data_IF_009209554574
#
_entry.id   IF_009209554574
#
_cell.length_a   1.000
_cell.length_b   1.000
_cell.length_c   1.000
_cell.angle_alpha   90.00
_cell.angle_beta   90.00
_cell.angle_gamma   90.00
#
_symmetry.space_group_name_H-M   'P 1'
#
loop_
_entity.id
_entity.type
_entity.pdbx_description
1 polymer ?
#
# COMPACT_ATOMS: atom_id res chain seq x y z
N UNK A 1 1.77 7.50 19.46
CA UNK A 1 1.51 6.87 18.69
C UNK A 1 0.38 7.21 17.89
N UNK A 2 0.04 8.22 16.39
CA UNK A 2 -0.29 8.71 15.95
C UNK A 2 -1.46 7.07 14.40
N UNK A 3 -1.74 6.17 14.87
CA UNK A 3 -1.84 5.50 14.10
C UNK A 3 -2.47 5.54 12.69
N UNK A 4 -2.02 4.78 11.80
CA UNK A 4 -2.02 5.47 9.93
C UNK A 4 -3.78 4.35 9.66
N UNK A 5 -4.04 5.11 8.89
CA UNK A 5 -5.56 4.87 7.85
C UNK A 5 -5.07 4.71 6.48
N UNK A 6 -5.72 3.95 5.26
CA UNK A 6 -5.64 3.88 4.00
C UNK A 6 -7.28 3.99 3.95
N UNK A 7 -7.52 4.74 2.74
CA UNK A 7 -8.60 4.99 2.35
C UNK A 7 -8.80 4.84 0.90
N UNK A 8 -10.05 4.33 0.30
CA UNK A 8 -10.17 4.51 -1.29
C UNK A 8 -11.50 5.30 -1.44
N UNK A 9 -11.48 6.37 -2.38
CA UNK A 9 -12.66 6.98 -2.95
C UNK A 9 -12.49 6.60 -4.32
N UNK A 10 -13.91 5.72 -4.67
CA UNK A 10 -14.38 5.12 -5.99
C UNK A 10 -15.53 5.46 -6.56
N UNK A 11 -15.48 6.32 -7.62
CA UNK A 11 -16.51 6.63 -8.13
C UNK A 11 -16.04 6.16 -10.31
N UNK A 12 -17.99 5.98 -10.60
CA UNK A 12 -17.87 4.91 -11.91
C UNK A 12 -17.20 6.66 -12.89
N UNK A 13 -16.78 6.22 -13.72
CA UNK A 13 -16.00 7.05 -14.82
C UNK A 13 -17.42 7.00 -15.84
N UNK A 14 -17.81 8.31 -16.38
CA UNK A 14 -18.53 8.71 -17.61
C UNK A 14 -18.52 8.14 -18.52
N UNK A 15 -19.26 7.18 -19.60
CA UNK A 15 -18.28 6.36 -20.52
C UNK A 15 -18.28 7.21 -21.66
N UNK A 16 -16.89 7.39 -22.32
CA UNK A 16 -16.23 8.00 -22.95
C UNK A 16 -15.51 9.16 -23.18
N UNK A 17 -15.51 9.79 -21.43
CA UNK A 17 -14.25 10.69 -20.46
C UNK A 17 -13.45 10.26 -20.37
N UNK A 18 -13.06 8.62 -20.11
CA UNK A 18 -12.21 8.04 -19.78
C UNK A 18 -10.89 8.86 -20.28
N UNK A 19 -10.66 8.85 -21.88
CA UNK A 19 -9.67 9.86 -22.40
C UNK A 19 -9.05 11.50 -21.77
N UNK A 20 -10.13 12.07 -21.74
CA UNK A 20 -10.19 13.31 -21.06
C UNK A 20 -9.83 13.38 -19.89
N UNK A 21 -10.20 12.46 -18.85
CA UNK A 21 -9.67 12.10 -17.83
C UNK A 21 -8.59 11.41 -17.27
N UNK A 22 -7.48 10.89 -18.32
CA UNK A 22 -5.86 10.65 -18.49
C UNK A 22 -5.42 11.51 -19.11
N UNK A 23 -5.78 12.96 -19.64
CA UNK A 23 -5.54 14.01 -20.01
C UNK A 23 -4.96 14.63 -18.76
N UNK A 24 -5.85 15.10 -18.24
CA UNK A 24 -5.92 15.84 -17.04
C UNK A 24 -5.43 15.28 -16.24
N UNK A 25 -4.77 14.15 -15.71
CA UNK A 25 -4.19 13.16 -14.54
C UNK A 25 -2.82 13.60 -15.30
N UNK A 26 -2.74 13.58 -16.24
CA UNK A 26 -1.29 13.14 -16.65
C UNK A 26 -0.20 14.60 -16.63
N UNK A 27 -1.50 15.95 -16.41
CA UNK A 27 -0.93 17.55 -16.41
C UNK A 27 -0.40 17.48 -14.54
N UNK A 28 -0.58 16.71 -14.14
CA UNK A 28 -0.43 16.36 -12.79
C UNK A 28 1.17 15.80 -12.01
N UNK A 29 1.75 15.38 -13.41
CA UNK A 29 2.91 14.90 -13.23
C UNK A 29 4.11 15.76 -13.24
N UNK A 30 5.43 15.86 -12.57
CA UNK A 30 6.58 16.15 -12.91
C UNK A 30 7.21 15.48 -14.40
N UNK A 31 7.33 14.16 -14.05
CA UNK A 31 7.31 13.43 -14.71
C UNK A 31 7.21 12.03 -15.03
N UNK A 32 6.96 10.72 -16.03
CA UNK A 32 6.60 9.66 -15.51
C UNK A 32 6.05 9.32 -14.42
N UNK A 33 4.93 8.75 -13.87
CA UNK A 33 5.34 7.65 -12.67
C UNK A 33 5.69 8.97 -11.51
N UNK A 34 5.48 9.95 -12.02
CA UNK A 34 5.93 11.05 -10.52
C UNK A 34 5.29 11.96 -10.54
N UNK A 35 4.12 12.17 -9.13
CA UNK A 35 3.66 13.23 -9.36
C UNK A 35 4.34 14.35 -8.69
N UNK A 36 4.13 15.93 -9.32
CA UNK A 36 3.89 17.01 -9.23
C UNK A 36 3.52 17.66 -7.41
N UNK A 37 4.41 17.32 -6.55
CA UNK A 37 3.60 17.58 -5.03
C UNK A 37 3.49 19.08 -5.10
N UNK A 38 3.43 20.11 -6.12
CA UNK A 38 3.30 21.45 -6.50
C UNK A 38 1.87 21.73 -7.48
N UNK A 39 1.62 20.52 -7.84
CA UNK A 39 1.05 20.96 -9.08
C UNK A 39 -0.49 21.66 -8.85
N UNK A 40 -0.90 22.17 -9.88
CA UNK A 40 -2.14 23.22 -9.42
C UNK A 40 -3.73 22.75 -9.92
N UNK A 41 -3.61 21.31 -9.60
CA UNK A 41 -4.87 20.24 -9.63
C UNK A 41 -5.05 19.87 -8.46
N UNK A 42 -4.09 19.25 -7.62
CA UNK A 42 -4.28 18.70 -6.47
C UNK A 42 -2.75 18.37 -5.93
N UNK A 43 -2.24 19.72 -4.94
CA UNK A 43 -0.87 20.18 -4.36
C UNK A 43 -0.55 19.06 -3.54
N UNK A 44 -0.34 17.56 -3.76
CA UNK A 44 -0.26 16.62 -2.54
C UNK A 44 0.80 17.27 -1.29
N UNK A 45 1.32 18.08 -1.74
CA UNK A 45 3.10 18.26 -0.86
C UNK A 45 2.35 19.13 0.14
N UNK A 46 0.96 19.80 0.08
CA UNK A 46 0.26 20.86 1.20
C UNK A 46 -0.17 20.06 2.35
N UNK A 47 -0.30 18.10 2.16
CA UNK A 47 -0.90 17.50 3.35
C UNK A 47 0.26 16.84 3.98
N UNK A 48 0.09 17.55 5.23
CA UNK A 48 1.78 16.95 5.73
C UNK A 48 1.02 15.52 6.53
N UNK A 49 0.70 15.02 6.78
CA UNK A 49 -0.49 13.69 7.12
C UNK A 49 -0.52 12.71 6.48
N UNK A 50 -0.17 12.88 4.99
CA UNK A 50 -0.42 11.87 3.76
C UNK A 50 1.21 11.38 3.10
N UNK A 51 1.33 9.88 3.23
CA UNK A 51 2.59 8.92 3.45
C UNK A 51 2.35 9.31 1.66
N UNK A 52 1.50 8.29 0.93
CA UNK A 52 1.18 8.02 -0.33
C UNK A 52 -0.26 8.20 -1.05
N UNK A 53 -0.28 8.78 -2.06
CA UNK A 53 -1.38 9.26 -2.74
C UNK A 53 -1.74 8.75 -4.20
N UNK A 54 -2.64 8.21 -4.76
CA UNK A 54 -2.50 7.85 -6.17
C UNK A 54 -4.16 8.35 -6.48
N UNK A 55 -4.12 8.50 -7.98
CA UNK A 55 -5.10 8.21 -8.81
C UNK A 55 -5.02 7.35 -10.16
N UNK A 56 -5.60 6.36 -9.88
CA UNK A 56 -5.95 5.05 -11.34
C UNK A 56 -6.95 5.49 -11.78
N UNK A 57 -6.94 5.22 -13.16
CA UNK A 57 -8.51 4.80 -13.80
C UNK A 57 -8.23 3.16 -13.66
N UNK A 58 -9.28 2.71 -13.43
CA UNK A 58 -9.74 1.24 -13.37
C UNK A 58 -10.60 0.75 -14.34
N UNK A 59 -10.08 0.65 -15.24
CA UNK A 59 -10.23 -0.07 -16.67
C UNK A 59 -9.69 -1.31 -16.71
N UNK A 60 -10.29 -2.17 -16.66
CA UNK A 60 -10.23 -3.57 -16.51
C UNK A 60 -10.01 -4.12 -17.61
N UNK A 61 -8.60 -4.70 -18.35
CA UNK A 61 -8.24 -4.97 -20.01
C UNK A 61 -8.57 -6.58 -19.90
N UNK A 62 -9.03 -7.14 -18.74
CA UNK A 62 -9.61 -9.05 -18.54
C UNK A 62 -11.01 -9.25 -18.62
N UNK A 63 -11.58 -7.85 -18.83
CA UNK A 63 -13.00 -8.00 -18.72
C UNK A 63 -13.79 -9.42 -19.96
N UNK A 64 -12.43 -8.64 -21.20
CA UNK A 64 -12.71 -9.21 -22.43
C UNK A 64 -12.78 -10.73 -22.35
N UNK A 65 -11.84 -11.17 -21.54
CA UNK A 65 -11.57 -12.71 -21.10
C UNK A 65 -12.64 -13.87 -21.33
N UNK A 66 -12.38 -14.76 -22.20
CA UNK A 66 -13.96 -15.78 -22.52
C UNK A 66 -13.26 -17.08 -21.27
N UNK A 67 -14.01 -17.14 -19.68
CA UNK A 67 -13.54 -17.85 -19.30
C UNK A 67 -15.31 -18.58 -18.50
N UNK A 68 -14.91 -20.23 -17.98
CA UNK A 68 -16.49 -20.64 -17.71
C UNK A 68 -17.89 -19.98 -18.31
N UNK A 69 -17.68 -19.97 -19.96
CA UNK A 69 -19.04 -19.42 -20.19
C UNK A 69 -20.51 -18.52 -19.93
N UNK A 70 -19.62 -17.48 -19.27
CA UNK A 70 -20.69 -16.76 -18.93
C UNK A 70 -20.27 -15.74 -20.37
N UNK A 71 -21.36 -14.81 -19.87
CA UNK A 71 -21.65 -13.47 -21.11
C UNK A 71 -20.38 -12.60 -20.71
N UNK A 72 -19.73 -12.08 -22.05
CA UNK A 72 -18.97 -10.51 -21.63
C UNK A 72 -19.88 -9.69 -20.59
N UNK A 73 -19.13 -9.23 -19.47
CA UNK A 73 -19.82 -8.47 -18.82
C UNK A 73 -19.42 -6.98 -19.13
N UNK A 74 -20.42 -5.75 -18.91
CA UNK A 74 -20.03 -4.66 -19.34
C UNK A 74 -20.23 -4.13 -17.61
N UNK A 75 -18.53 -3.77 -17.22
CA UNK A 75 -18.63 -3.03 -15.47
C UNK A 75 -17.95 -1.49 -16.39
N UNK A 76 -18.49 -0.65 -15.13
CA UNK A 76 -17.70 0.35 -15.83
C UNK A 76 -16.51 0.76 -15.15
N UNK A 77 -15.88 1.42 -15.82
CA UNK A 77 -14.63 1.83 -15.50
C UNK A 77 -14.98 3.40 -14.57
N UNK A 78 -13.66 2.89 -13.45
CA UNK A 78 -13.89 3.55 -12.27
C UNK A 78 -12.68 4.20 -12.14
N UNK A 79 -12.28 5.87 -11.78
CA UNK A 79 -11.78 6.31 -11.10
C UNK A 79 -11.16 6.16 -9.49
N UNK A 80 -10.22 5.56 -9.06
CA UNK A 80 -9.80 5.37 -7.64
C UNK A 80 -9.07 6.55 -7.34
N UNK A 81 -9.15 7.57 -6.65
CA UNK A 81 -8.34 7.88 -5.50
C UNK A 81 -8.10 7.31 -3.84
N UNK A 82 -6.68 7.28 -4.25
CA UNK A 82 -6.50 6.17 -2.77
C UNK A 82 -5.32 6.96 -2.03
N UNK A 83 -5.13 7.29 -0.63
CA UNK A 83 -4.19 7.27 0.15
C UNK A 83 -3.58 6.35 1.32
N UNK A 84 -2.84 6.71 1.89
CA UNK A 84 -2.08 6.52 3.14
C UNK A 84 -1.69 7.80 3.94
N UNK A 85 -2.46 8.02 5.21
CA UNK A 85 -2.56 8.93 6.06
C UNK A 85 -2.14 8.87 7.35
N UNK A 86 -1.74 9.39 8.12
CA UNK A 86 -1.83 9.83 9.65
C UNK A 86 -3.38 9.91 10.05
N UNK A 87 -3.62 9.01 10.97
CA UNK A 87 -5.07 9.17 11.90
C UNK A 87 -6.20 8.75 10.91
N UNK A 88 -7.47 8.88 10.86
CA UNK A 88 -8.13 8.57 10.61
C UNK A 88 -8.61 8.64 9.39
N UNK A 89 -8.93 8.16 8.37
CA UNK A 89 -8.99 8.08 6.70
C UNK A 89 -10.23 9.61 6.62
N UNK A 90 -11.24 9.68 7.32
CA UNK A 90 -12.21 10.21 7.00
C UNK A 90 -11.89 12.18 7.24
N UNK A 91 -11.18 12.36 8.08
CA UNK A 91 -10.44 13.79 8.32
C UNK A 91 -9.44 13.75 7.28
N UNK A 92 -9.10 12.85 6.78
CA UNK A 92 -8.12 13.23 5.62
C UNK A 92 -8.67 13.80 4.59
N UNK A 93 -9.77 12.59 3.94
CA UNK A 93 -10.77 12.87 2.97
C UNK A 93 -11.43 14.03 2.97
N UNK A 94 -11.78 14.85 4.23
CA UNK A 94 -12.27 16.05 4.62
C UNK A 94 -11.48 17.26 4.57
N UNK A 95 -10.12 16.83 4.60
CA UNK A 95 -9.27 17.84 4.63
C UNK A 95 -8.90 18.15 2.66
N UNK A 96 -8.55 17.00 2.31
CA UNK A 96 -8.50 17.08 1.05
C UNK A 96 -9.80 17.84 0.33
N UNK A 97 -10.97 17.67 0.10
CA UNK A 97 -12.15 18.22 -0.32
C UNK A 97 -12.29 19.89 0.42
N UNK A 98 -11.68 20.02 1.53
CA UNK A 98 -11.65 21.39 1.81
C UNK A 98 -10.49 22.12 0.92
N UNK A 99 -9.03 21.75 1.07
CA UNK A 99 -7.88 22.56 0.84
C UNK A 99 -7.95 22.32 -0.63
N UNK A 100 -8.01 21.02 -1.20
CA UNK A 100 -7.86 21.06 -2.23
C UNK A 100 -9.29 20.83 -3.43
N UNK A 101 -10.67 21.16 -3.07
CA UNK A 101 -11.57 21.07 -3.60
C UNK A 101 -11.98 21.48 -5.27
N UNK A 102 -11.21 22.46 -5.60
CA UNK A 102 -11.32 22.97 -6.47
C UNK A 102 -10.43 22.09 -8.22
N UNK A 103 -9.63 21.68 -7.27
CA UNK A 103 -8.96 20.52 -8.38
C UNK A 103 -9.81 19.42 -8.51
N UNK A 104 -9.90 18.80 -7.25
CA UNK A 104 -10.97 17.27 -7.02
C UNK A 104 -11.88 17.76 -8.08
N UNK A 105 -12.63 18.88 -7.75
CA UNK A 105 -13.90 18.88 -8.90
C UNK A 105 -13.89 18.94 -10.07
N UNK A 106 -12.53 19.49 -10.94
CA UNK A 106 -12.22 19.16 -11.59
C UNK A 106 -12.30 17.70 -12.56
N UNK A 107 -11.33 17.04 -11.69
CA UNK A 107 -11.03 15.64 -11.34
C UNK A 107 -12.57 15.04 -11.70
N UNK A 108 -13.23 15.10 -10.21
CA UNK A 108 -14.76 14.06 -10.06
C UNK A 108 -15.83 14.56 -11.07
N UNK A 109 -15.97 15.54 -11.95
CA UNK A 109 -16.42 16.10 -13.45
C UNK A 109 -16.83 15.10 -14.01
N UNK A 110 -15.39 14.25 -14.80
CA UNK A 110 -15.65 12.89 -15.17
C UNK A 110 -15.87 11.83 -14.73
N UNK A 111 -17.17 11.78 -13.47
CA UNK A 111 -17.64 10.80 -13.09
C UNK A 111 -19.03 11.15 -13.65
N UNK A 112 -19.49 9.89 -13.11
CA UNK A 112 -21.40 10.14 -13.36
C UNK A 112 -21.92 10.19 -12.19
N UNK A 113 -22.84 10.76 -12.02
CA UNK A 113 -23.37 11.37 -11.03
C UNK A 113 -23.15 12.39 -10.06
N UNK A 114 -21.73 13.10 -10.54
CA UNK A 114 -21.13 14.18 -9.87
C UNK A 114 -21.53 15.44 -9.81
N UNK A 115 -21.90 16.15 -9.26
CA UNK A 115 -22.98 17.44 -8.90
C UNK A 115 -21.56 18.04 -8.51
N UNK A 116 -21.20 19.22 -9.40
CA UNK A 116 -20.05 20.55 -9.28
C UNK A 116 -20.22 21.53 -8.82
N UNK A 117 -21.50 21.40 -8.08
CA UNK A 117 -22.13 22.61 -7.11
C UNK A 117 -22.67 21.94 -6.08
N UNK A 118 -22.91 20.69 -5.50
CA UNK A 118 -22.59 19.64 -3.97
C UNK A 118 -21.61 19.58 -2.95
N UNK A 119 -21.39 19.49 -2.27
CA UNK A 119 -21.06 19.15 -0.96
C UNK A 119 -19.57 18.07 -1.47
N UNK A 120 -18.86 18.64 -2.04
CA UNK A 120 -17.65 17.75 -2.04
C UNK A 120 -17.24 16.75 -1.13
N UNK A 121 -17.26 17.20 -0.07
CA UNK A 121 -16.73 16.27 1.44
C UNK A 121 -17.62 15.01 1.57
N UNK A 122 -18.98 15.29 1.43
CA UNK A 122 -19.96 14.63 1.72
C UNK A 122 -20.33 13.35 0.21
N UNK A 123 -19.98 13.55 -0.99
CA UNK A 123 -19.84 13.08 -2.58
C UNK A 123 -18.64 12.11 -2.15
N UNK A 124 -17.22 12.88 -1.43
CA UNK A 124 -16.03 12.04 -1.55
C UNK A 124 -16.76 10.39 -0.34
N UNK A 125 -17.19 10.87 0.46
CA UNK A 125 -17.50 9.99 1.89
C UNK A 125 -18.60 8.79 1.42
N UNK A 126 -19.68 9.49 0.82
CA UNK A 126 -20.28 8.61 -0.16
C UNK A 126 -19.93 7.63 -1.36
N UNK A 127 -19.16 7.68 -1.80
CA UNK A 127 -17.95 7.09 -2.39
C UNK A 127 -17.27 6.07 -1.84
N UNK A 128 -17.10 6.44 -0.62
CA UNK A 128 -15.61 5.47 0.21
C UNK A 128 -16.07 4.56 -0.21
N UNK A 129 -15.10 3.38 -1.19
CA UNK A 129 -14.64 1.93 -0.80
C UNK A 129 -14.34 1.36 0.33
N UNK A 130 -15.05 0.11 0.95
CA UNK A 130 -14.64 -0.41 1.88
C UNK A 130 -13.06 -1.66 1.36
N UNK A 131 -12.05 -0.97 2.38
CA UNK A 131 -11.16 -2.50 2.32
C UNK A 131 -11.56 -3.53 2.84
N UNK A 132 -10.81 -4.67 1.89
CA UNK A 132 -11.12 -5.95 2.31
C UNK A 132 -10.30 -6.66 3.24
N UNK A 133 -9.08 -6.43 2.88
CA UNK A 133 -7.98 -6.17 3.48
C UNK A 133 -7.01 -5.48 3.50
N UNK A 134 -6.25 -5.09 4.70
CA UNK A 134 -5.63 -3.75 4.86
C UNK A 134 -4.27 -4.12 5.59
N UNK A 135 -2.73 -4.12 4.93
CA UNK A 135 -1.75 -4.07 5.46
C UNK A 135 -0.70 -2.25 5.53
N UNK A 136 -0.73 -2.54 6.79
CA UNK A 136 0.59 -1.11 7.14
C UNK A 136 1.57 -1.96 7.49
N UNK A 137 3.18 -1.43 6.68
CA UNK A 137 4.06 -1.84 7.38
C UNK A 137 4.60 -1.66 9.39
N UNK A 138 4.58 -0.37 9.39
CA UNK A 138 4.72 0.27 10.50
C UNK A 138 3.95 1.20 11.19
N UNK A 139 2.58 0.49 12.29
CA UNK A 139 1.16 1.25 13.01
C UNK A 139 2.34 2.39 13.58
N UNK A 140 1.98 3.36 13.50
CA UNK A 140 1.98 4.71 14.54
C UNK A 140 3.42 5.44 13.81
N UNK A 141 4.04 5.45 12.56
CA UNK A 141 5.02 5.95 12.66
C UNK A 141 4.64 7.18 11.03
N UNK A 142 4.45 8.29 11.93
CA UNK A 142 4.03 9.35 10.98
C UNK A 142 4.91 9.93 10.01
N UNK A 143 3.92 10.57 9.16
CA UNK A 143 4.90 10.97 7.86
C UNK A 143 6.03 12.60 8.47
N UNK A 144 5.76 13.40 9.61
CA UNK A 144 6.44 14.01 10.11
C UNK A 144 7.91 13.38 10.89
N UNK A 145 7.53 12.19 11.27
CA UNK A 145 8.26 11.36 11.98
C UNK A 145 9.58 11.07 11.29
N UNK A 146 9.04 10.24 9.91
CA UNK A 146 10.11 9.91 8.52
C UNK A 146 10.83 10.79 7.90
N UNK A 147 10.59 12.05 7.88
CA UNK A 147 10.79 13.34 7.41
C UNK A 147 11.92 14.14 8.39
N UNK A 148 11.83 14.03 9.69
CA UNK A 148 12.42 14.50 10.66
C UNK A 148 13.53 13.45 10.68
N UNK A 149 13.40 12.67 11.39
CA UNK A 149 14.29 11.15 11.04
C UNK A 149 15.47 11.22 10.06
N UNK A 150 14.91 11.44 8.75
CA UNK A 150 15.84 11.74 7.53
C UNK A 150 16.25 12.87 7.26
N UNK A 151 15.52 13.70 7.75
CA UNK A 151 16.64 14.84 8.03
C UNK A 151 17.69 14.78 9.02
N UNK A 152 17.30 14.42 10.09
CA UNK A 152 18.27 14.07 11.41
C UNK A 152 19.90 13.62 10.83
N UNK A 153 19.24 11.94 10.03
CA UNK A 153 20.54 11.29 9.71
C UNK A 153 21.18 12.03 8.34
N UNK A 154 20.52 12.68 7.99
CA UNK A 154 21.84 13.76 6.56
C UNK A 154 22.58 14.78 7.46
N UNK A 155 21.99 15.50 8.25
CA UNK A 155 23.07 16.10 9.15
C UNK A 155 23.77 15.52 9.89
N UNK A 156 23.76 14.45 10.70
CA UNK A 156 25.04 13.69 11.23
C UNK A 156 25.53 12.77 10.26
N UNK A 157 25.62 12.41 9.16
CA UNK A 157 26.58 11.92 7.99
C UNK A 157 26.81 12.86 7.80
N UNK A 158 26.61 13.86 7.33
CA UNK A 158 27.63 15.15 6.70
C UNK A 158 28.51 15.59 8.63
N UNK A 159 28.12 15.49 9.81
CA UNK A 159 29.13 16.30 10.54
C UNK A 159 29.84 14.76 10.30
N UNK A 160 29.49 13.78 10.58
CA UNK A 160 30.71 12.47 10.79
C UNK A 160 31.41 12.69 9.86
N UNK A 161 31.66 12.78 9.09
CA UNK A 161 31.91 12.92 7.55
C UNK A 161 33.27 13.84 7.88
N UNK A 162 33.37 14.80 8.31
CA UNK A 162 33.75 16.09 8.67
C UNK A 162 35.08 16.00 9.52
N UNK A 163 34.64 15.31 10.84
CA UNK A 163 34.77 14.79 12.17
C UNK A 163 35.74 13.67 12.26
N UNK A 164 35.54 12.74 10.91
CA UNK A 164 36.66 11.69 10.53
C UNK A 164 37.74 12.00 10.23
N UNK A 165 37.77 13.17 9.31
CA UNK A 165 38.68 13.93 8.31
C UNK A 165 39.61 14.46 8.83
N UNK A 166 39.20 14.66 10.76
CA UNK A 166 39.94 15.14 11.61
C UNK A 166 40.36 14.80 12.93
N UNK A 167 40.30 13.41 13.41
CA UNK A 167 40.84 13.08 14.42
C UNK A 167 40.72 11.23 14.84
N UNK A 168 41.34 10.92 15.60
CA UNK A 168 41.47 9.41 15.74
C UNK A 168 40.51 9.41 17.43
N UNK A 169 39.36 9.91 17.33
CA UNK A 169 38.62 9.97 18.52
C UNK A 169 37.73 8.95 18.93
N UNK A 170 37.53 8.51 20.37
CA UNK A 170 37.09 6.94 20.86
C UNK A 170 35.34 7.87 20.28
N UNK A 171 34.77 6.45 19.81
CA UNK A 171 33.15 6.11 19.23
C UNK A 171 32.45 6.71 20.57
N UNK A 172 32.77 6.48 22.21
CA UNK A 172 32.10 7.20 23.02
C UNK A 172 32.10 8.61 22.91
N UNK A 173 33.20 9.51 22.62
CA UNK A 173 33.22 10.96 22.43
C UNK A 173 32.74 11.28 21.69
N UNK A 174 32.86 10.15 20.05
CA UNK A 174 32.26 11.25 18.81
C UNK A 174 30.66 11.31 18.92
N UNK A 175 30.08 10.06 19.84
CA UNK A 175 28.84 9.99 19.75
C UNK A 175 28.36 11.23 20.72
N UNK A 176 29.01 11.34 21.71
CA UNK A 176 28.60 12.42 22.75
C UNK A 176 28.65 13.97 21.89
N UNK A 177 29.62 14.10 21.09
CA UNK A 177 29.74 15.36 20.10
C UNK A 177 28.76 15.53 19.35
N UNK A 178 28.38 14.03 18.57
CA UNK A 178 27.38 14.33 17.98
C UNK A 178 25.75 15.05 18.65
N UNK A 179 25.45 14.27 19.80
CA UNK A 179 23.99 14.73 20.26
C UNK A 179 24.48 15.97 20.56
N UNK A 180 25.27 16.41 20.96
CA UNK A 180 25.93 18.01 21.54
C UNK A 180 25.47 18.78 20.21
N UNK A 181 25.85 18.63 19.14
CA UNK A 181 25.54 18.73 17.60
C UNK A 181 23.74 18.76 17.34
N UNK A 182 23.18 17.78 17.92
CA UNK A 182 22.35 17.60 17.39
C UNK A 182 20.83 18.42 18.37
N UNK A 183 21.36 18.41 19.73
CA UNK A 183 20.74 19.61 20.81
C UNK A 183 21.03 20.86 20.46
N UNK A 184 22.10 21.64 19.49
CA UNK A 184 22.22 22.78 19.02
C UNK A 184 21.59 23.10 18.00
N UNK A 185 21.71 21.84 17.03
CA UNK A 185 20.85 22.02 15.99
C UNK A 185 19.31 22.24 16.51
N UNK A 186 18.45 21.68 16.83
CA UNK A 186 16.97 21.42 17.44
C UNK A 186 16.64 22.77 17.90
N UNK A 187 17.90 23.28 18.95
CA UNK A 187 17.42 24.29 19.83
C UNK A 187 17.88 25.36 19.05
N UNK A 188 18.44 25.50 17.48
CA UNK A 188 18.43 27.00 16.70
C UNK A 188 16.98 26.46 16.18
N UNK A 189 16.15 25.69 16.08
CA UNK A 189 15.32 25.33 15.26
C UNK A 189 15.75 24.97 13.47
N UNK A 190 16.51 24.50 13.73
CA UNK A 190 17.21 23.71 11.93
C UNK A 190 17.03 22.40 11.83
N UNK A 191 17.14 21.72 13.38
CA UNK A 191 16.11 20.19 13.12
C UNK A 191 15.16 19.29 13.86
N UNK A 192 13.90 19.47 13.74
CA UNK A 192 13.14 18.71 14.60
C UNK A 192 12.95 17.24 15.13
N UNK A 193 12.73 16.96 16.10
CA UNK A 193 12.38 15.88 16.63
C UNK A 193 11.29 15.90 17.85
N UNK A 194 10.45 16.02 16.96
CA UNK A 194 8.49 15.97 17.38
C UNK A 194 8.55 14.85 17.96
N UNK A 195 8.07 14.59 19.30
CA UNK A 195 7.48 13.29 20.27
C UNK A 195 6.67 12.70 19.68
N UNK A 196 6.10 11.24 19.57
CA UNK A 196 5.14 10.87 19.17
C UNK A 196 3.57 11.50 20.02
N UNK A 197 2.81 11.54 18.89
CA UNK A 197 1.06 12.26 19.58
C UNK A 197 0.82 10.73 20.53
N UNK A 198 0.40 10.55 21.79
CA UNK A 198 -0.46 10.00 22.79
C UNK A 198 -1.32 9.07 21.92
N UNK A 199 -0.92 7.92 21.73
CA UNK A 199 -2.22 7.03 21.10
C UNK A 199 -3.39 7.43 21.61
N UNK A 200 -4.73 7.44 20.63
CA UNK A 200 -5.98 7.43 21.05
C UNK A 200 -6.71 5.96 21.75
N UNK A 201 -7.04 6.19 23.29
CA UNK A 201 -7.82 5.07 23.91
C UNK A 201 -8.81 4.47 22.69
N UNK A 202 -9.52 4.96 22.34
CA UNK A 202 -10.60 4.20 21.58
C UNK A 202 -10.04 3.64 20.29
N UNK A 203 -8.68 3.49 19.83
CA UNK A 203 -7.72 2.98 19.07
C UNK A 203 -7.46 1.40 19.40
N UNK A 204 -6.96 1.60 20.95
CA UNK A 204 -6.85 0.33 21.52
C UNK A 204 -7.91 -0.62 22.26
N UNK A 205 -8.90 0.03 22.33
CA UNK A 205 -10.02 -0.55 22.28
C UNK A 205 -10.63 -1.18 21.33
N UNK A 206 -10.53 -0.92 20.28
CA UNK A 206 -11.08 -0.66 18.16
C UNK A 206 -10.52 -2.36 18.54
N UNK A 207 -8.92 -1.96 18.94
CA UNK A 207 -7.91 -3.05 18.51
C UNK A 207 -8.21 -4.33 19.01
N UNK A 208 -8.59 -4.01 20.51
CA UNK A 208 -8.91 -5.28 20.93
C UNK A 208 -9.75 -5.70 20.90
N UNK A 209 -10.90 -5.62 20.93
CA UNK A 209 -12.32 -6.14 20.24
C UNK A 209 -12.33 -6.51 19.53
N UNK A 210 -11.30 -5.99 17.82
CA UNK A 210 -10.91 -6.88 16.74
C UNK A 210 -9.83 -8.26 17.19
N UNK A 211 -9.18 -8.14 17.60
CA UNK A 211 -8.21 -9.20 18.06
C UNK A 211 -9.27 -10.16 18.84
N UNK A 212 -10.21 -10.06 19.55
CA UNK A 212 -10.71 -10.79 20.31
C UNK A 212 -12.22 -11.61 19.69
N UNK A 213 -12.51 -10.71 18.61
CA UNK A 213 -14.03 -10.70 17.75
C UNK A 213 -13.98 -11.53 16.86
N UNK A 214 -12.67 -12.20 15.95
CA UNK A 214 -12.32 -12.64 14.97
C UNK A 214 -12.18 -14.50 15.46
N UNK A 215 -11.19 -14.87 16.53
CA UNK A 215 -11.25 -15.88 16.95
C UNK A 215 -12.37 -16.38 17.84
N UNK A 216 -13.22 -15.41 18.15
CA UNK A 216 -14.69 -15.95 18.88
C UNK A 216 -15.78 -16.62 17.61
N UNK A 217 -15.56 -15.25 16.36
CA UNK A 217 -16.56 -15.97 15.45
C UNK A 217 -15.76 -17.48 15.15
N UNK A 218 -14.70 -17.00 15.17
CA UNK A 218 -13.88 -18.89 14.61
C UNK A 218 -14.68 -20.03 15.32
N UNK A 219 -14.35 -19.71 16.48
CA UNK A 219 -14.62 -20.80 17.67
C UNK A 219 -15.94 -21.27 17.70
N UNK A 220 -17.20 -19.95 17.87
CA UNK A 220 -18.40 -20.28 17.35
C UNK A 220 -19.06 -21.20 16.04
N UNK A 221 -17.98 -21.13 14.56
CA UNK A 221 -17.72 -21.64 13.59
C UNK A 221 -17.59 -22.80 13.24
N UNK A 222 -16.58 -23.14 14.00
CA UNK A 222 -15.66 -24.09 14.15
C UNK A 222 -16.48 -25.42 13.95
N UNK A 223 -17.14 -25.83 14.91
CA UNK A 223 -18.24 -27.08 14.42
C UNK A 223 -18.76 -27.10 12.98
N UNK A 224 -19.50 -26.25 12.88
CA UNK A 224 -20.32 -26.01 11.41
C UNK A 224 -18.82 -26.42 10.55
N UNK A 225 -17.52 -25.76 10.19
CA UNK A 225 -16.79 -25.71 9.30
C UNK A 225 -16.60 -27.19 9.19
N UNK A 226 -15.82 -28.20 10.89
CA UNK A 226 -15.42 -29.48 10.64
C UNK A 226 -16.80 -29.90 10.06
N UNK A 227 -17.98 -30.13 10.22
CA UNK A 227 -19.03 -31.25 9.83
C UNK A 227 -19.09 -30.37 8.00
N UNK A 228 -18.98 -29.83 7.62
CA UNK A 228 -19.00 -29.43 6.33
C UNK A 228 -17.76 -29.73 5.43
N UNK A 229 -16.56 -29.42 6.38
CA UNK A 229 -14.95 -29.31 5.75
C UNK A 229 -15.32 -30.56 4.43
N UNK A 230 -15.64 -31.86 4.56
CA UNK A 230 -15.53 -33.08 3.33
C UNK A 230 -16.12 -32.21 1.96
N UNK A 231 -17.09 -31.66 2.34
CA UNK A 231 -17.56 -30.93 1.00
C UNK A 231 -17.45 -29.41 0.36
N UNK A 232 -16.80 -28.68 1.58
CA UNK A 232 -15.81 -27.62 1.04
C UNK A 232 -14.59 -28.04 0.52
N UNK A 233 -13.67 -29.00 0.94
CA UNK A 233 -13.24 -30.17 0.89
C UNK A 233 -12.92 -29.87 -1.16
N UNK A 234 -14.39 -31.14 -1.42
CA UNK A 234 -14.64 -31.48 -2.80
C UNK A 234 -15.00 -30.58 -2.88
N UNK A 235 -15.61 -29.43 -3.02
CA UNK A 235 -15.93 -28.11 -3.84
C UNK A 235 -14.46 -27.61 -4.13
N UNK A 236 -13.59 -27.21 -3.50
CA UNK A 236 -12.53 -26.45 -3.34
C UNK A 236 -11.62 -27.49 -4.83
N UNK A 237 -11.46 -28.66 -4.32
CA UNK A 237 -10.67 -29.67 -5.23
C UNK A 237 -11.58 -29.65 -6.79
N UNK A 238 -12.64 -29.64 -7.10
CA UNK A 238 -13.38 -29.80 -8.36
C UNK A 238 -13.09 -28.67 -8.63
N UNK A 239 -13.20 -27.25 -8.15
CA UNK A 239 -13.05 -26.34 -8.79
C UNK A 239 -11.61 -25.64 -9.33
N UNK A 240 -10.78 -26.15 -8.45
CA UNK A 240 -9.02 -26.07 -8.73
C UNK A 240 -8.87 -26.72 -9.93
N UNK A 241 -9.55 -27.60 -10.12
CA UNK A 241 -9.12 -28.89 -10.85
C UNK A 241 -9.92 -28.70 -12.80
N UNK A 242 -10.84 -27.63 -12.57
CA UNK A 242 -11.81 -26.75 -13.56
C UNK A 242 -11.26 -25.65 -13.88
N UNK A 243 -10.67 -24.71 -13.15
CA UNK A 243 -10.35 -23.23 -12.84
C UNK A 243 -9.44 -23.03 -14.40
N UNK A 244 -9.87 -21.98 -15.17
CA UNK A 244 -9.24 -21.88 -16.44
C UNK A 244 -7.98 -21.01 -16.31
N UNK A 245 -6.68 -21.25 -16.80
CA UNK A 245 -5.50 -20.75 -16.79
C UNK A 245 -5.82 -19.71 -17.27
N UNK A 246 -5.41 -18.02 -17.55
CA UNK A 246 -5.04 -17.31 -18.34
C UNK A 246 -3.75 -16.67 -18.30
N UNK A 247 -2.54 -16.86 -18.75
CA UNK A 247 -1.61 -16.45 -18.82
C UNK A 247 -0.64 -16.30 -19.72
N UNK A 248 -1.47 -15.11 -20.97
CA UNK A 248 -0.22 -15.26 -21.80
C UNK A 248 0.51 -14.26 -21.54
N UNK A 249 1.96 -14.23 -22.22
CA UNK A 249 3.03 -13.33 -22.44
C UNK A 249 1.82 -11.84 -22.60
N UNK A 250 2.10 -10.65 -22.46
CA UNK A 250 1.84 -9.14 -22.81
C UNK A 250 2.15 -8.87 -23.68
N UNK A 251 1.84 -8.01 -24.26
CA UNK A 251 1.94 -7.20 -25.41
C UNK A 251 2.93 -6.08 -25.35
N UNK A 252 3.82 -6.18 -26.34
CA UNK A 252 5.02 -5.34 -26.15
C UNK A 252 4.46 -3.81 -26.20
N UNK A 253 3.48 -3.15 -26.44
CA UNK A 253 3.45 -2.26 -25.92
C UNK A 253 2.88 -2.08 -24.58
N UNK A 254 1.95 -2.66 -24.32
CA UNK A 254 0.82 -2.63 -23.05
C UNK A 254 2.41 -2.40 -22.22
N UNK A 255 2.85 -3.46 -21.56
CA UNK A 255 4.70 -3.53 -21.13
C UNK A 255 5.12 -2.75 -20.83
N UNK A 256 5.29 -1.88 -22.34
CA UNK A 256 6.48 -0.13 -22.03
C UNK A 256 5.67 1.05 -21.83
N UNK A 257 4.20 0.83 -21.72
CA UNK A 257 3.66 1.58 -21.23
C UNK A 257 3.63 1.71 -19.58
N UNK A 258 3.58 0.38 -19.33
CA UNK A 258 3.33 -0.06 -17.63
C UNK A 258 5.59 0.89 -16.91
N UNK A 259 6.24 -0.14 -17.88
CA UNK A 259 8.14 0.31 -17.97
C UNK A 259 7.78 2.05 -17.57
N UNK A 260 7.27 2.41 -18.30
CA UNK A 260 7.59 3.98 -18.85
C UNK A 260 6.99 4.54 -17.21
N UNK A 261 5.98 4.21 -16.28
CA UNK A 261 5.56 4.84 -15.05
C UNK A 261 5.96 3.95 -13.84
N UNK A 262 7.35 2.73 -13.68
CA UNK A 262 8.01 2.45 -12.84
C UNK A 262 9.01 2.55 -12.52
N UNK A 263 9.93 2.13 -11.27
CA UNK A 263 11.36 2.65 -10.97
C UNK A 263 12.21 3.37 -11.31
N UNK A 264 11.35 4.81 -11.01
CA UNK A 264 11.68 6.26 -10.73
C UNK A 264 12.36 6.57 -10.07
N UNK A 265 11.97 5.92 -8.43
CA UNK A 265 12.53 6.46 -7.13
C UNK A 265 12.75 4.78 -6.27
N UNK A 266 13.47 4.84 -5.02
CA UNK A 266 13.85 3.67 -4.15
C UNK A 266 12.33 2.93 -3.96
N UNK A 267 11.31 3.36 -3.83
CA UNK A 267 9.82 3.17 -3.59
C UNK A 267 9.16 3.34 -5.09
N UNK A 268 8.62 1.99 -5.37
CA UNK A 268 7.39 2.30 -6.12
C UNK A 268 5.85 1.76 -6.01
N UNK A 269 5.19 2.00 -7.11
CA UNK A 269 3.63 1.80 -6.66
C UNK A 269 3.14 -0.05 -7.70
N UNK A 270 1.73 -0.61 -6.72
CA UNK A 270 1.30 -0.83 -8.30
C UNK A 270 0.18 -1.20 -7.59
N UNK A 271 -0.75 -1.05 -8.69
CA UNK A 271 -1.92 -0.99 -8.92
C UNK A 271 -2.89 -2.59 -10.04
N UNK A 272 -3.33 -3.33 -9.42
CA UNK A 272 -4.00 -4.44 -10.17
C UNK A 272 -5.49 -4.51 -9.92
N UNK A 273 -6.14 -5.19 -11.23
CA UNK A 273 -7.48 -5.16 -11.17
C UNK A 273 -7.75 -6.47 -12.03
N UNK A 274 -8.94 -7.13 -11.22
CA UNK A 274 -9.22 -8.84 -11.91
C UNK A 274 -10.43 -9.41 -11.65
N UNK A 275 -11.45 -9.84 -12.24
CA UNK A 275 -12.60 -10.34 -12.12
C UNK A 275 -12.72 -11.66 -11.37
N UNK A 276 -13.27 -11.90 -10.12
CA UNK A 276 -13.24 -13.01 -9.46
C UNK A 276 -14.06 -13.98 -9.83
N UNK A 277 -13.27 -15.31 -9.73
CA UNK A 277 -13.77 -16.48 -10.80
C UNK A 277 -15.67 -16.96 -10.01
N UNK A 278 -15.82 -17.14 -10.48
CA UNK A 278 -18.00 -17.14 -10.39
C UNK A 278 -18.58 -18.19 -9.42
N UNK A 279 -19.24 -18.17 -8.88
CA UNK A 279 -20.13 -19.04 -8.08
C UNK A 279 -19.97 -18.10 -6.26
N UNK A 280 -20.95 -18.24 -5.87
CA UNK A 280 -21.17 -18.42 -4.10
C UNK A 280 -20.09 -18.92 -3.67
N UNK A 281 -19.81 -20.18 -4.16
CA UNK A 281 -18.15 -20.83 -2.97
C UNK A 281 -17.35 -20.08 -3.06
N UNK A 282 -16.72 -19.64 -4.09
CA UNK A 282 -15.43 -18.76 -4.63
C UNK A 282 -15.64 -17.18 -4.00
N UNK A 283 -16.66 -16.70 -4.24
CA UNK A 283 -16.94 -15.50 -3.58
C UNK A 283 -16.80 -15.23 -1.68
N UNK A 284 -17.44 -16.10 -0.90
CA UNK A 284 -17.52 -16.07 0.10
C UNK A 284 -15.73 -17.05 0.80
N UNK A 285 -15.53 -17.91 0.24
CA UNK A 285 -13.84 -18.04 0.36
C UNK A 285 -12.95 -17.51 0.04
N UNK A 286 -12.90 -16.40 -0.85
CA UNK A 286 -11.66 -15.17 -0.98
C UNK A 286 -12.32 -14.20 0.46
N UNK A 287 -13.88 -13.63 0.31
CA UNK A 287 -14.12 -12.88 1.75
C UNK A 287 -13.82 -13.50 3.17
N UNK A 288 -13.58 -14.58 3.04
CA UNK A 288 -13.10 -15.14 4.41
C UNK A 288 -11.58 -15.45 4.57
N UNK A 289 -11.21 -15.51 3.62
CA UNK A 289 -9.25 -15.31 3.33
C UNK A 289 -9.15 -13.93 3.71
N UNK A 290 -9.56 -12.93 3.17
CA UNK A 290 -9.22 -11.70 2.98
C UNK A 290 -9.66 -11.39 4.35
N UNK A 291 -10.47 -11.36 5.27
CA UNK A 291 -10.55 -11.52 6.73
C UNK A 291 -9.69 -12.21 7.71
N UNK A 292 -9.07 -12.89 7.07
CA UNK A 292 -7.92 -13.86 7.73
C UNK A 292 -6.09 -13.15 7.50
N UNK A 293 -6.01 -12.35 6.52
CA UNK A 293 -5.26 -11.51 5.97
C UNK A 293 -5.65 -10.30 6.92
N UNK A 294 -6.51 -9.61 6.75
CA UNK A 294 -6.53 -8.31 7.95
C UNK A 294 -6.67 -8.38 8.77
N UNK A 295 -6.83 -9.62 9.35
CA UNK A 295 -6.48 -9.87 10.49
C UNK A 295 -5.16 -10.28 11.41
N UNK A 296 -4.48 -10.76 10.03
CA UNK A 296 -3.21 -11.24 10.53
C UNK A 296 -2.23 -9.85 9.84
N UNK A 297 -2.29 -8.97 8.99
CA UNK A 297 -2.01 -7.72 8.81
C UNK A 297 -1.95 -6.83 9.99
N UNK A 298 -3.28 -6.83 10.82
CA UNK A 298 -3.52 -5.90 12.02
C UNK A 298 -2.70 -6.09 13.14
N UNK A 299 -2.89 -7.45 13.29
CA UNK A 299 -2.45 -8.39 15.24
C UNK A 299 -0.54 -8.39 14.86
N UNK A 300 -0.52 -9.51 13.48
CA UNK A 300 0.89 -9.90 13.37
C UNK A 300 1.89 -9.57 12.74
N UNK A 301 1.53 -8.76 11.71
CA UNK A 301 2.39 -8.41 10.31
C UNK A 301 2.23 -6.95 10.67
N UNK A 302 3.00 -6.31 12.01
CA UNK A 302 2.63 -4.78 12.44
C UNK A 302 4.04 -3.88 12.16
N UNK A 303 5.44 -4.49 12.16
CA UNK A 303 6.83 -4.12 12.23
C UNK A 303 7.64 -4.38 11.42
N UNK A 304 7.39 -3.77 10.26
CA UNK A 304 8.19 -4.04 9.22
C UNK A 304 8.61 -5.35 8.38
N UNK A 305 7.26 -6.28 8.55
CA UNK A 305 7.28 -7.56 7.39
C UNK A 305 5.72 -7.91 7.42
N UNK A 306 5.49 -8.16 6.31
CA UNK A 306 4.35 -8.61 5.68
C UNK A 306 4.82 -10.39 5.33
N UNK A 307 4.70 -11.64 6.43
CA UNK A 307 5.35 -12.79 6.29
C UNK A 307 6.72 -12.62 6.12
N UNK A 308 7.54 -12.73 5.23
CA UNK A 308 8.73 -12.44 4.75
C UNK A 308 9.18 -11.51 4.03
N UNK A 309 8.77 -10.35 3.48
CA UNK A 309 8.77 -9.93 2.93
C UNK A 309 9.11 -8.00 3.51
N UNK A 310 9.67 -7.40 3.04
CA UNK A 310 10.30 -6.00 4.12
C UNK A 310 10.07 -4.79 3.49
N UNK A 311 9.68 -4.94 2.18
CA UNK A 311 9.68 -4.35 0.80
C UNK A 311 8.26 -3.37 0.82
N UNK A 312 7.11 -3.84 1.83
CA UNK A 312 5.86 -3.26 1.61
C UNK A 312 5.47 -2.16 2.25
N UNK A 313 5.39 -0.86 2.08
CA UNK A 313 5.10 0.25 3.26
C UNK A 313 3.42 0.02 3.46
N UNK A 314 2.65 -0.31 2.36
CA UNK A 314 0.83 -0.25 2.21
C UNK A 314 0.33 -1.23 1.23
N UNK A 315 -0.58 -2.19 1.59
CA UNK A 315 -1.06 -2.32 0.64
C UNK A 315 -2.59 -2.98 0.88
N UNK A 316 -3.52 -2.78 0.34
CA UNK A 316 -4.73 -3.51 0.37
C UNK A 316 -5.60 -3.92 -0.84
N UNK A 317 -6.40 -4.68 -0.21
CA UNK A 317 -7.46 -5.17 -1.25
C UNK A 317 -9.18 -4.80 -1.25
N UNK A 318 -9.53 -4.30 -2.11
CA UNK A 318 -11.26 -3.59 -1.91
C UNK A 318 -12.02 -4.15 -3.37
N UNK A 319 -12.90 -5.34 -2.32
CA UNK A 319 -14.19 -5.36 -3.93
C UNK A 319 -14.73 -4.44 -4.54
N UNK A 320 -15.01 -4.63 -6.09
CA UNK A 320 -15.86 -3.97 -6.42
C UNK A 320 -17.12 -4.78 -6.68
N UNK A 321 -18.01 -3.94 -7.29
CA UNK A 321 -19.05 -4.64 -8.22
C UNK A 321 -19.91 -6.03 -7.50
N UNK A 322 -20.52 -5.76 -6.47
CA UNK A 322 -20.57 -7.09 -5.44
C UNK A 322 -19.69 -8.29 -5.48
N UNK A 323 -18.35 -7.75 -5.24
CA UNK A 323 -17.53 -9.07 -5.17
C UNK A 323 -17.21 -9.47 -6.63
N UNK A 324 -17.78 -9.23 -7.52
CA UNK A 324 -17.25 -9.36 -9.20
C UNK A 324 -15.96 -9.46 -9.59
N UNK A 325 -15.43 -7.99 -9.04
CA UNK A 325 -14.08 -7.95 -9.04
C UNK A 325 -13.01 -7.39 -7.64
N UNK A 326 -11.96 -7.80 -7.72
CA UNK A 326 -11.29 -7.03 -6.71
C UNK A 326 -9.55 -6.51 -7.18
N UNK A 327 -9.83 -5.15 -6.97
CA UNK A 327 -8.45 -4.83 -6.78
C UNK A 327 -7.67 -4.94 -5.41
N UNK A 328 -6.46 -4.46 -6.22
CA UNK A 328 -4.81 -5.23 -4.88
C UNK A 328 -4.09 -3.39 -5.72
N UNK A 329 -3.64 -2.92 -4.71
CA UNK A 329 -2.36 -1.75 -4.55
C UNK A 329 -1.81 -2.15 -3.47
N UNK A 330 -0.43 -1.56 -4.14
CA UNK A 330 0.86 -1.92 -2.58
C UNK A 330 1.26 -0.54 -3.44
N UNK A 331 2.22 0.04 -2.07
CA UNK A 331 3.72 0.33 -2.19
C UNK A 331 4.68 0.14 -1.78
N UNK A 332 5.83 -0.68 -2.45
CA UNK A 332 6.88 -1.11 -2.31
C UNK A 332 8.12 -0.74 -2.42
N UNK A 333 9.37 -1.37 -2.10
CA UNK A 333 10.46 -0.98 -2.46
C UNK A 333 11.38 -1.70 -3.35
N UNK A 334 12.17 -1.01 -4.09
CA UNK A 334 13.00 -1.81 -5.55
C UNK A 334 12.23 -2.02 -6.33
N UNK A 335 12.84 -2.15 -7.65
CA UNK A 335 12.34 -2.00 -8.98
C UNK A 335 11.14 -3.40 -8.74
N UNK A 336 9.95 -3.53 -9.64
CA UNK A 336 9.04 -4.06 -10.21
C UNK A 336 9.41 -6.07 -10.34
N UNK A 337 10.45 -6.39 -11.41
CA UNK A 337 11.05 -7.64 -11.05
C UNK A 337 11.35 -8.04 -9.50
N UNK A 338 12.41 -7.33 -9.43
CA UNK A 338 12.08 -7.81 -7.88
C UNK A 338 11.31 -7.82 -6.52
N UNK A 339 10.49 -7.16 -6.79
CA UNK A 339 9.33 -7.28 -5.77
C UNK A 339 8.59 -8.07 -6.48
N UNK A 340 8.46 -8.85 -7.50
CA UNK A 340 7.44 -10.43 -7.85
C UNK A 340 8.22 -11.24 -7.78
N UNK A 341 9.51 -11.16 -7.76
CA UNK A 341 10.68 -12.81 -7.21
C UNK A 341 10.70 -12.80 -5.73
N UNK A 342 10.64 -11.58 -5.17
CA UNK A 342 10.29 -11.79 -3.48
C UNK A 342 9.18 -12.48 -2.92
N UNK A 343 7.67 -11.93 -3.58
CA UNK A 343 6.77 -12.76 -4.13
C UNK A 343 6.72 -14.34 -3.99
N UNK A 344 7.45 -14.85 -5.38
CA UNK A 344 7.46 -16.01 -5.84
C UNK A 344 8.29 -16.58 -4.32
N UNK A 345 9.73 -16.33 -4.45
CA UNK A 345 10.34 -16.78 -3.32
C UNK A 345 10.32 -17.04 -2.01
N UNK A 346 9.45 -16.15 -1.66
CA UNK A 346 9.27 -15.77 0.16
C UNK A 346 7.73 -16.18 0.32
N UNK A 347 6.44 -15.97 -0.40
CA UNK A 347 5.50 -15.66 0.19
C UNK A 347 4.65 -16.41 -1.22
N UNK A 348 4.81 -17.31 -1.96
CA UNK A 348 4.18 -17.87 -2.87
C UNK A 348 2.59 -18.27 -2.23
N UNK A 349 2.68 -19.16 -1.55
CA UNK A 349 1.55 -19.75 -0.90
C UNK A 349 0.68 -18.58 -0.39
N UNK A 350 0.63 -17.16 0.24
CA UNK A 350 -0.02 -16.09 0.51
C UNK A 350 -0.55 -15.69 -0.45
N UNK A 351 -0.02 -14.95 -2.28
CA UNK A 351 -0.41 -14.91 -3.28
C UNK A 351 -1.40 -15.99 -3.71
N UNK A 352 -1.33 -16.70 -3.99
CA UNK A 352 -2.30 -17.93 -3.81
C UNK A 352 -3.84 -18.32 -2.90
N UNK A 353 -3.40 -18.27 -1.61
CA UNK A 353 -4.66 -17.47 -0.69
C UNK A 353 -5.20 -16.22 -1.19
N UNK A 354 -4.65 -15.40 -1.73
CA UNK A 354 -5.11 -14.23 -1.88
C UNK A 354 -5.59 -13.59 -3.40
N UNK A 355 -5.18 -14.39 -4.44
CA UNK A 355 -5.41 -14.46 -5.43
C UNK A 355 -5.41 -14.87 -6.58
N UNK A 356 -5.45 -16.51 -6.02
CA UNK A 356 -6.51 -17.29 -6.65
C UNK A 356 -7.37 -17.99 -7.23
N UNK A 357 -8.36 -17.02 -6.51
CA UNK A 357 -10.20 -16.52 -6.63
C UNK A 357 -10.18 -15.37 -7.90
N UNK A 358 -9.09 -15.24 -8.66
CA UNK A 358 -9.27 -14.37 -9.68
C UNK A 358 -9.30 -15.02 -10.95
N UNK A 359 -9.93 -14.89 -12.29
CA UNK A 359 -10.32 -14.92 -13.22
C UNK A 359 -8.87 -15.66 -13.87
N UNK A 360 -8.62 -16.71 -14.64
CA UNK A 360 -6.92 -16.50 -15.59
C UNK A 360 -5.88 -16.87 -14.03
N UNK A 361 -6.01 -17.18 -12.98
CA UNK A 361 -5.16 -17.12 -11.80
C UNK A 361 -4.52 -18.88 -12.62
N UNK A 362 -2.72 -18.97 -12.46
CA UNK A 362 -2.16 -20.23 -12.82
C UNK A 362 -3.08 -20.97 -11.77
N UNK A 363 -3.37 -22.12 -12.12
CA UNK A 363 -3.95 -23.20 -11.61
C UNK A 363 -3.19 -24.01 -9.79
N UNK A 364 -3.93 -23.91 -8.65
CA UNK A 364 -3.37 -23.76 -7.17
C UNK A 364 -4.09 -25.18 -6.87
N UNK A 365 -2.88 -25.83 -5.93
CA UNK A 365 -3.55 -27.10 -5.06
C UNK A 365 -3.26 -26.79 -3.83
N UNK A 366 -4.90 -27.11 -3.37
CA UNK A 366 -4.78 -26.78 -2.09
C UNK A 366 -4.83 -25.32 -1.50
N UNK A 367 -5.18 -24.42 -2.92
CA UNK A 367 -4.87 -22.70 -2.52
C UNK A 367 -3.67 -22.54 -2.26
N UNK A 368 -2.52 -23.79 -1.73
CA UNK A 368 -1.52 -22.73 -1.29
C UNK A 368 -0.07 -23.59 -2.43
N UNK A 369 -0.60 -24.81 -2.77
CA UNK A 369 0.59 -25.33 -3.65
C UNK A 369 0.79 -24.61 -5.54
N UNK A 370 1.45 -24.44 -5.82
CA UNK A 370 1.84 -24.64 -7.43
C UNK A 370 1.30 -23.26 -7.54
N UNK A 371 0.61 -22.76 -8.88
CA UNK A 371 -0.01 -21.16 -8.75
C UNK A 371 1.04 -20.21 -8.89
N UNK A 372 1.15 -19.09 -7.97
CA UNK A 372 2.42 -18.64 -7.94
C UNK A 372 3.62 -18.80 -8.14
N UNK A 373 4.23 -20.17 -7.77
CA UNK A 373 4.97 -20.54 -7.52
C UNK A 373 5.65 -21.21 -9.14
N UNK A 374 4.66 -20.85 -10.01
CA UNK A 374 5.04 -21.47 -11.68
C UNK A 374 5.54 -19.85 -12.17
N UNK A 375 6.83 -19.58 -11.83
CA UNK A 375 7.53 -18.13 -11.75
C UNK A 375 6.22 -17.18 -13.26
N UNK A 376 6.71 -17.69 -14.64
CA UNK A 376 6.47 -17.35 -16.13
C UNK A 376 4.89 -17.22 -15.98
N UNK A 377 4.46 -18.14 -15.27
CA UNK A 377 2.55 -17.82 -15.47
C UNK A 377 2.17 -16.54 -14.73
N UNK A 378 2.85 -16.97 -13.60
CA UNK A 378 2.61 -15.79 -12.18
C UNK A 378 3.00 -14.53 -13.10
N UNK A 379 4.23 -14.27 -13.55
CA UNK A 379 4.46 -12.87 -13.80
C UNK A 379 3.67 -12.08 -14.96
N UNK A 380 3.13 -13.33 -16.03
CA UNK A 380 2.39 -13.24 -17.08
C UNK A 380 1.21 -12.44 -16.52
N UNK A 381 0.28 -12.86 -15.76
CA UNK A 381 -0.57 -12.84 -14.83
C UNK A 381 -0.86 -11.44 -14.52
N UNK A 382 0.58 -11.54 -13.72
CA UNK A 382 0.59 -10.06 -12.65
C UNK A 382 0.61 -8.77 -13.38
N UNK A 383 1.66 -9.24 -15.24
CA UNK A 383 1.50 -7.70 -15.57
C UNK A 383 0.37 -7.70 -16.80
N UNK A 384 -0.90 -8.78 -16.96
CA UNK A 384 -1.55 -8.85 -17.30
C UNK A 384 -3.26 -7.94 -16.69
N UNK A 385 -3.22 -7.83 -15.20
CA UNK A 385 -4.06 -7.69 -14.84
C UNK A 385 -3.48 -6.15 -14.20
N UNK A 386 -1.86 -5.56 -14.20
CA UNK A 386 -1.45 -4.37 -13.93
C UNK A 386 -2.43 -3.42 -14.75
N UNK A 387 -2.81 -2.09 -14.28
CA UNK A 387 -2.84 -0.85 -14.80
C UNK A 387 -2.07 -0.01 -14.28
N UNK A 388 -1.78 0.78 -15.24
CA UNK A 388 -0.79 2.41 -15.20
C UNK A 388 -2.00 2.76 -13.96
N UNK A 389 -0.80 3.79 -13.28
CA UNK A 389 -1.21 4.39 -11.76
C UNK A 389 -1.09 6.06 -12.88
N UNK A 390 -2.11 6.54 -12.60
CA UNK A 390 -1.82 8.07 -13.64
C UNK A 390 -1.38 8.97 -12.54
N UNK A 391 -1.37 9.00 -11.29
CA UNK A 391 -0.57 9.87 -10.76
C UNK A 391 -0.17 9.00 -9.40
N UNK A 392 1.12 9.12 -8.92
CA UNK A 392 1.57 8.84 -8.04
C UNK A 392 2.17 9.68 -7.13
N UNK A 393 1.88 9.97 -5.74
CA UNK A 393 2.47 10.72 -4.87
C UNK A 393 3.12 9.88 -3.78
N UNK A 394 4.09 10.48 -3.28
CA UNK A 394 4.93 10.17 -2.05
C UNK A 394 5.51 11.00 -1.19
N UNK A 395 5.25 11.38 0.19
CA UNK A 395 5.74 12.71 1.12
C UNK A 395 7.10 12.63 1.64
N UNK A 396 7.84 11.53 1.32
CA UNK A 396 9.02 11.01 1.46
C UNK A 396 10.23 10.09 0.10
N UNK A 397 10.35 11.08 -1.25
CA UNK A 397 11.19 10.43 -2.06
C UNK A 397 12.97 10.06 -2.01
N UNK A 398 13.32 9.42 -1.80
CA UNK A 398 14.70 8.67 -1.92
C UNK A 398 14.31 7.81 -0.72
N UNK A 399 13.64 7.85 0.25
CA UNK A 399 13.81 6.90 1.17
C UNK A 399 12.48 5.58 1.16
N UNK A 400 13.71 4.52 1.47
CA UNK A 400 12.88 3.26 1.43
C UNK A 400 12.55 2.76 3.07
N UNK A 401 12.43 1.91 3.21
CA UNK A 401 11.74 0.99 4.66
C UNK A 401 13.05 0.67 5.39
N UNK A 402 14.10 0.30 4.29
CA UNK A 402 15.37 -0.08 5.61
C UNK A 402 15.72 1.40 5.86
N UNK A 403 15.69 2.53 4.98
CA UNK A 403 16.11 3.95 5.64
C UNK A 403 14.80 4.16 6.63
N UNK A 404 14.09 4.23 6.59
CA UNK A 404 13.23 4.92 7.60
C UNK A 404 13.38 3.66 9.04
N UNK A 405 13.66 2.52 9.19
CA UNK A 405 13.93 1.40 10.10
C UNK A 405 15.02 1.90 11.02
N UNK A 406 16.29 2.07 10.00
CA UNK A 406 18.02 3.22 10.34
C UNK A 406 17.75 3.88 11.04
N UNK A 407 16.84 5.06 10.08
CA UNK A 407 16.97 6.68 11.35
C UNK A 407 16.35 6.43 12.29
N UNK A 408 15.15 5.72 12.51
CA UNK A 408 14.73 5.65 13.36
C UNK A 408 15.55 5.02 14.52
N UNK A 409 16.74 3.94 14.17
CA UNK A 409 17.31 3.89 15.36
C UNK A 409 18.82 4.69 15.39
N UNK A 410 18.84 5.62 14.53
CA UNK A 410 19.59 6.59 14.35
C UNK A 410 19.19 7.52 15.87
N UNK A 411 17.69 7.63 16.10
CA UNK A 411 16.64 8.82 16.72
C UNK A 411 17.05 8.48 17.86
N UNK A 412 16.66 7.00 18.19
CA UNK A 412 16.23 5.99 19.70
C UNK A 412 17.86 6.08 20.04
N UNK A 413 18.88 6.13 19.70
CA UNK A 413 20.85 6.05 19.69
C UNK A 413 20.59 7.69 20.35
N UNK A 414 20.18 8.64 19.99
CA UNK A 414 20.26 9.88 20.76
C UNK A 414 19.88 10.23 22.55
N UNK A 415 18.86 8.89 22.61
CA UNK A 415 18.86 9.31 24.51
C UNK A 415 19.61 8.98 25.15
N UNK A 416 19.69 9.69 26.74
CA UNK A 416 20.59 9.99 27.20
C UNK A 416 21.08 8.46 28.35
N UNK A 417 21.45 7.51 27.56
CA UNK A 417 22.00 6.20 28.06
C UNK A 417 22.93 5.80 28.15
N UNK A 418 23.81 5.49 29.11
CA UNK A 418 25.35 5.01 28.94
C UNK A 418 25.34 4.16 28.17
N UNK A 419 26.29 3.78 27.21
CA UNK A 419 26.71 2.84 26.17
C UNK A 419 27.94 2.51 26.46
N UNK A 420 28.24 1.10 26.14
CA UNK A 420 29.24 0.85 25.97
C UNK A 420 30.27 1.39 24.60
N UNK A 421 31.48 1.43 24.42
CA UNK A 421 32.06 1.84 23.17
C UNK A 421 31.62 0.71 22.40
N UNK A 422 30.97 -0.63 22.22
CA UNK A 422 30.96 -1.34 21.18
C UNK A 422 29.19 -1.23 21.04
N UNK A 423 28.48 -0.59 21.51
CA UNK A 423 27.43 -0.21 21.35
C UNK A 423 27.09 1.41 20.85
N UNK A 424 28.41 2.52 21.15
CA UNK A 424 28.45 3.46 20.09
C UNK A 424 28.87 3.20 18.93
N UNK A 425 30.23 2.18 18.56
CA UNK A 425 30.28 1.92 17.53
C UNK A 425 29.17 1.27 16.50
N UNK A 426 27.93 0.68 17.06
CA UNK A 426 27.23 -0.12 16.44
C UNK A 426 26.19 1.26 15.90
N UNK A 427 25.95 1.98 17.01
CA UNK A 427 25.09 3.20 16.41
C UNK A 427 26.21 4.09 15.24
N UNK A 428 27.25 4.37 15.68
CA UNK A 428 28.05 5.19 14.45
C UNK A 428 27.94 4.50 13.37
N UNK A 429 28.00 3.23 13.16
CA UNK A 429 27.42 2.38 12.08
C UNK A 429 26.24 2.81 11.08
N UNK A 430 25.39 3.23 11.63
CA UNK A 430 24.11 3.53 11.18
C UNK A 430 24.34 5.21 10.61
N UNK A 431 25.12 5.77 10.72
CA UNK A 431 25.33 7.42 9.97
C UNK A 431 25.91 7.25 8.61
#
# INVERSE_FOLDING_TARGET
MTPQSQFLVLAPVTPGRERDLRALLATMNSAPGMADPANAVLAFGQFERLHFARLAVLDDPTLSDEAYDLPRQSLPVYLALTGSCDGPADECISDLARRAGTGLRRIFAHCDGFDAGGDLAAWMQAHRGRLAANYINWVGRTVRQVKEEGALHRALAAKVSRALLASGAQAQELRRELIDFVDTEVSAGRLGLTPPDPTPVGWWIAKLLHLLWIPLVGLVLLPFLIVLSPLLIYLLRAKEESDAEICPPQDRAALLELQRLEDHDVSNQYTAIGSVKPGLFRRWLVSGLLVAVNYTARHVFTRGFLARVQTIHFAFWAFLDDKRRLVFTSNYDGGHEAYMDDFINKVAWGLNLSFSHGVGWPRTRWLVARGARIESKFKNYQRRHQLPTEVWYKAYPGLALADLKRNQRIREGLEPVRVTDAEAEAWLRLL
#
